data_IF_160705205835
#
_entry.id   IF_160705205835
#
_cell.length_a   1.000
_cell.length_b   1.000
_cell.length_c   1.000
_cell.angle_alpha   90.00
_cell.angle_beta   90.00
_cell.angle_gamma   90.00
#
_symmetry.space_group_name_H-M   'P 1'
#
loop_
_entity.id
_entity.type
_entity.pdbx_description
1 polymer ?
#
# COMPACT_ATOMS: atom_id res chain seq x y z
N UNK A 1 7.71 -20.50 9.50
CA UNK A 1 9.14 -19.37 10.72
C UNK A 1 8.27 -18.36 11.18
N UNK A 2 7.65 -17.79 10.11
CA UNK A 2 7.24 -15.92 10.54
C UNK A 2 5.53 -16.52 11.73
N UNK A 3 5.03 -17.80 11.34
CA UNK A 3 3.97 -18.07 11.82
C UNK A 3 4.33 -18.41 13.17
N UNK A 4 5.10 -18.99 13.77
CA UNK A 4 6.03 -19.65 14.81
C UNK A 4 6.75 -18.35 15.58
N UNK A 5 7.41 -17.61 14.94
CA UNK A 5 7.70 -16.36 15.47
C UNK A 5 6.47 -15.79 15.91
N UNK A 6 5.60 -15.07 15.39
CA UNK A 6 4.04 -14.41 15.82
C UNK A 6 3.27 -14.70 16.62
N UNK A 7 3.05 -16.79 16.50
CA UNK A 7 2.64 -17.18 18.10
C UNK A 7 3.20 -16.95 19.29
N UNK A 8 4.70 -16.98 18.95
CA UNK A 8 5.20 -16.63 20.18
C UNK A 8 5.53 -15.26 20.63
N UNK A 9 5.79 -14.23 19.63
CA UNK A 9 5.57 -12.86 20.05
C UNK A 9 4.04 -12.68 20.56
N UNK A 10 3.32 -13.10 20.06
CA UNK A 10 1.63 -13.16 20.24
C UNK A 10 1.44 -13.58 22.18
N UNK A 11 1.87 -14.94 22.31
CA UNK A 11 2.14 -15.61 24.33
C UNK A 11 3.01 -14.59 25.15
N UNK A 12 3.53 -13.63 24.52
CA UNK A 12 4.53 -13.04 25.52
C UNK A 12 4.03 -11.62 25.87
N UNK A 13 2.97 -11.36 24.75
CA UNK A 13 1.89 -10.02 25.16
C UNK A 13 0.62 -10.56 25.63
N UNK A 14 0.26 -11.96 26.27
CA UNK A 14 -1.24 -11.99 26.62
C UNK A 14 -0.54 -13.27 27.34
N UNK A 15 -0.08 -12.86 28.80
CA UNK A 15 0.22 -13.91 29.99
C UNK A 15 -0.88 -14.67 30.48
N UNK A 16 -2.02 -15.14 29.96
CA UNK A 16 -3.06 -15.65 30.60
C UNK A 16 -2.94 -16.83 30.43
N UNK A 17 -3.41 -17.98 31.15
CA UNK A 17 -2.61 -19.49 31.57
C UNK A 17 -3.79 -20.24 30.63
N UNK A 18 -4.73 -19.39 29.57
CA UNK A 18 -5.17 -20.89 28.41
C UNK A 18 -4.03 -21.17 27.38
N UNK A 19 -3.19 -21.67 27.56
CA UNK A 19 -1.99 -21.82 26.28
C UNK A 19 -2.68 -23.33 25.23
N UNK A 20 -3.62 -22.53 24.40
CA UNK A 20 -3.65 -23.56 22.96
C UNK A 20 -1.92 -23.84 22.45
N UNK A 21 -2.36 -25.04 22.17
CA UNK A 21 -0.71 -25.53 21.23
C UNK A 21 -1.06 -24.61 19.34
N UNK A 22 0.44 -24.75 19.14
CA UNK A 22 0.50 -23.89 18.04
C UNK A 22 -0.74 -24.87 16.54
N UNK A 23 -0.56 -26.01 16.90
CA UNK A 23 -1.55 -27.28 16.12
C UNK A 23 -3.05 -27.16 16.87
N UNK A 24 -3.30 -27.41 17.91
CA UNK A 24 -4.29 -26.69 18.14
C UNK A 24 -5.27 -25.66 17.45
N UNK A 25 -4.25 -24.53 17.69
CA UNK A 25 -4.91 -22.83 16.96
C UNK A 25 -5.25 -23.09 15.65
N UNK A 26 -4.32 -23.82 14.86
CA UNK A 26 -4.61 -23.88 13.43
C UNK A 26 -5.23 -24.71 12.89
N UNK A 27 -5.92 -25.66 13.78
CA UNK A 27 -6.58 -27.04 13.47
C UNK A 27 -8.44 -25.82 13.94
N UNK A 28 -8.21 -25.34 14.58
CA UNK A 28 -9.90 -24.54 15.39
C UNK A 28 -9.81 -23.50 14.23
N UNK A 29 -9.30 -23.15 13.50
CA UNK A 29 -9.05 -22.08 12.12
C UNK A 29 -9.19 -22.66 11.04
N UNK A 30 -8.89 -24.27 10.73
CA UNK A 30 -8.95 -24.88 9.16
C UNK A 30 -10.52 -25.10 9.11
N UNK A 31 -10.93 -24.62 8.28
CA UNK A 31 -12.36 -24.54 7.47
C UNK A 31 -13.91 -24.37 8.08
N UNK A 32 -14.32 -23.19 7.97
CA UNK A 32 -15.61 -22.63 7.66
C UNK A 32 -15.77 -23.28 6.39
N UNK A 33 -16.12 -24.43 5.95
CA UNK A 33 -17.05 -25.10 4.88
C UNK A 33 -18.61 -24.43 5.18
N UNK A 34 -19.24 -23.80 5.38
CA UNK A 34 -20.68 -23.55 5.14
C UNK A 34 -20.98 -24.36 4.36
N UNK A 35 -21.34 -26.07 4.82
CA UNK A 35 -22.30 -26.74 3.93
C UNK A 35 -23.60 -25.95 3.88
N UNK A 36 -24.21 -25.36 2.96
CA UNK A 36 -25.51 -25.34 2.78
C UNK A 36 -25.83 -26.94 2.19
N UNK A 37 -26.74 -27.27 3.19
CA UNK A 37 -27.64 -28.35 3.02
C UNK A 37 -29.18 -27.64 2.64
N UNK A 38 -29.51 -28.13 1.34
CA UNK A 38 -30.98 -27.65 1.18
C UNK A 38 -32.06 -28.39 1.76
N UNK A 39 -33.20 -27.18 1.89
CA UNK A 39 -33.93 -27.69 3.02
C UNK A 39 -35.08 -28.98 2.17
N UNK A 40 -35.33 -29.79 2.96
CA UNK A 40 -36.26 -31.36 2.01
C UNK A 40 -35.99 -32.22 3.35
N UNK A 41 -36.83 -31.83 4.71
CA UNK A 41 -38.02 -32.80 5.10
C UNK A 41 -38.46 -32.55 6.58
N UNK A 42 -39.37 -32.46 6.57
CA UNK A 42 -40.39 -32.19 8.02
C UNK A 42 -40.14 -33.20 9.44
N UNK A 43 -40.38 -32.84 10.12
CA UNK A 43 -40.68 -32.60 11.35
C UNK A 43 -39.58 -33.64 12.11
N UNK A 44 -38.68 -32.54 13.47
CA UNK A 44 -39.34 -32.81 15.13
C UNK A 44 -38.31 -32.25 15.98
N UNK A 45 -38.87 -32.27 17.26
CA UNK A 45 -37.90 -32.23 18.59
C UNK A 45 -37.41 -30.55 18.79
N UNK A 46 -38.32 -30.14 19.77
CA UNK A 46 -37.45 -29.14 20.97
C UNK A 46 -36.27 -29.91 21.62
N UNK A 47 -35.00 -28.33 21.85
CA UNK A 47 -34.21 -28.35 22.34
C UNK A 47 -33.18 -27.69 22.56
N UNK A 48 -32.73 -26.38 23.59
CA UNK A 48 -32.06 -25.96 23.85
C UNK A 48 -30.88 -25.22 23.51
N UNK A 49 -31.09 -23.79 23.39
CA UNK A 49 -30.31 -22.60 23.53
C UNK A 49 -29.14 -22.59 23.95
N UNK A 50 -27.94 -23.42 23.17
CA UNK A 50 -26.76 -22.92 23.67
C UNK A 50 -26.13 -21.34 23.26
N UNK A 51 -25.79 -20.45 24.71
CA UNK A 51 -25.36 -19.08 24.22
C UNK A 51 -23.91 -18.55 22.75
N UNK A 52 -24.13 -18.27 22.06
CA UNK A 52 -23.01 -17.48 20.97
C UNK A 52 -21.65 -17.17 21.95
N UNK A 53 -20.34 -17.25 22.09
CA UNK A 53 -19.53 -16.79 22.70
C UNK A 53 -19.01 -15.60 22.30
N UNK A 54 -18.82 -14.53 22.76
CA UNK A 54 -17.90 -13.18 22.69
C UNK A 54 -17.64 -12.59 20.94
N UNK A 55 -18.54 -11.45 20.59
CA UNK A 55 -18.30 -10.62 19.58
C UNK A 55 -17.61 -9.63 20.26
N UNK A 56 -16.33 -9.84 19.77
CA UNK A 56 -15.20 -8.72 19.98
C UNK A 56 -15.98 -7.29 19.12
N UNK A 57 -16.13 -6.75 20.00
CA UNK A 57 -16.82 -5.23 19.89
C UNK A 57 -15.64 -4.26 19.26
N UNK A 58 -14.99 -3.72 18.21
CA UNK A 58 -13.72 -2.93 18.56
C UNK A 58 -14.55 -1.36 18.27
N UNK A 59 -15.05 -0.56 19.61
CA UNK A 59 -15.42 0.12 19.52
C UNK A 59 -14.77 1.49 20.43
N UNK A 60 -14.28 2.43 20.14
CA UNK A 60 -13.60 3.29 20.78
C UNK A 60 -12.00 3.53 20.81
N UNK A 61 -11.36 3.82 19.47
CA UNK A 61 -10.19 4.74 19.67
C UNK A 61 -9.76 6.11 19.39
N UNK A 62 -10.94 6.86 19.61
CA UNK A 62 -11.25 8.45 18.89
C UNK A 62 -12.00 9.05 20.16
N UNK A 63 -11.51 9.76 20.79
CA UNK A 63 -11.82 10.98 22.24
C UNK A 63 -10.73 10.74 23.11
N UNK A 64 -9.62 11.27 22.93
CA UNK A 64 -9.00 11.63 23.96
C UNK A 64 -7.50 12.41 23.16
N UNK A 65 -8.26 13.84 22.49
CA UNK A 65 -6.66 14.62 22.67
C UNK A 65 -7.24 15.89 23.15
N UNK A 66 -8.17 16.50 23.38
CA UNK A 66 -8.62 17.82 23.78
C UNK A 66 -8.33 17.97 24.97
N UNK A 67 -6.97 17.81 25.57
CA UNK A 67 -7.22 18.83 27.09
C UNK A 67 -5.21 18.92 27.24
N UNK A 68 -4.88 19.52 26.47
CA UNK A 68 -3.87 20.47 27.54
C UNK A 68 -2.39 20.63 26.40
N UNK A 69 -2.58 22.08 26.02
CA UNK A 69 -1.65 23.24 26.66
C UNK A 69 -2.33 24.86 25.82
N UNK A 70 -2.92 25.31 27.19
CA UNK A 70 -2.62 27.20 27.48
C UNK A 70 -0.97 27.26 27.73
N UNK A 71 -1.16 28.15 27.28
CA UNK A 71 0.14 29.16 27.90
C UNK A 71 1.37 28.95 28.48
N UNK A 72 2.95 29.47 27.75
CA UNK A 72 3.31 30.70 28.05
C UNK A 72 4.23 31.26 26.78
N UNK A 73 4.53 32.85 27.32
CA UNK A 73 4.70 33.24 25.70
C UNK A 73 6.37 33.52 25.49
N UNK A 74 6.20 34.35 23.59
CA UNK A 74 7.26 34.84 23.37
C UNK A 74 8.76 34.85 23.67
N UNK A 75 9.48 34.10 22.36
CA UNK A 75 10.33 34.31 21.87
C UNK A 75 10.47 34.48 20.28
N UNK A 76 10.93 35.24 19.99
CA UNK A 76 10.99 35.48 18.02
C UNK A 76 12.31 35.11 17.86
N UNK A 77 12.47 33.91 16.97
CA UNK A 77 13.79 33.31 16.41
C UNK A 77 13.45 33.05 15.34
N UNK A 78 13.48 34.03 13.87
CA UNK A 78 13.98 33.77 12.58
C UNK A 78 15.11 32.84 12.43
N UNK A 79 14.38 31.45 11.95
CA UNK A 79 15.25 30.44 11.33
C UNK A 79 16.02 30.56 10.26
N UNK A 80 17.18 30.97 9.43
CA UNK A 80 17.09 30.76 8.50
C UNK A 80 18.02 29.64 8.18
N UNK A 81 17.62 28.76 7.06
CA UNK A 81 17.96 27.29 6.70
C UNK A 81 19.58 27.53 5.93
N UNK A 82 20.39 27.09 5.78
CA UNK A 82 21.95 27.44 5.02
C UNK A 82 21.51 26.80 3.73
N UNK A 83 21.63 26.69 2.48
CA UNK A 83 21.64 26.58 1.17
C UNK A 83 22.80 26.05 1.43
N UNK A 84 22.92 24.35 1.04
CA UNK A 84 24.01 23.66 0.69
C UNK A 84 24.08 23.39 -0.98
N UNK A 85 25.11 24.25 -1.20
CA UNK A 85 25.82 23.94 -2.15
C UNK A 85 26.13 22.67 -2.59
N UNK A 86 26.35 21.89 -3.63
CA UNK A 86 26.94 20.86 -3.99
C UNK A 86 27.57 21.07 -5.27
N UNK A 87 28.07 20.80 -5.07
CA UNK A 87 29.78 20.73 -6.34
C UNK A 87 30.20 19.67 -6.71
N UNK A 88 29.48 19.26 -8.41
CA UNK A 88 30.35 18.29 -8.30
C UNK A 88 30.86 18.36 -10.02
N UNK A 89 32.29 18.27 -9.93
CA UNK A 89 32.98 18.52 -11.54
C UNK A 89 32.87 17.28 -11.75
N UNK A 90 31.86 16.80 -13.21
CA UNK A 90 32.44 15.46 -14.27
C UNK A 90 33.31 15.64 -15.48
N UNK A 91 34.04 15.45 -16.11
CA UNK A 91 34.79 15.38 -17.10
C UNK A 91 34.01 14.50 -17.91
N UNK A 92 33.65 15.16 -19.20
CA UNK A 92 33.16 14.18 -20.05
C UNK A 92 33.83 14.35 -21.43
N UNK A 93 34.99 13.24 -22.00
CA UNK A 93 35.47 13.03 -23.21
C UNK A 93 34.28 12.65 -24.58
N UNK A 94 34.28 13.29 -25.65
CA UNK A 94 33.14 13.14 -26.34
C UNK A 94 33.29 12.00 -27.75
N UNK A 95 32.06 11.02 -28.25
CA UNK A 95 32.18 10.42 -29.40
C UNK A 95 31.60 10.13 -30.12
N UNK A 96 30.94 10.99 -31.70
CA UNK A 96 30.14 10.69 -32.95
C UNK A 96 28.23 10.21 -32.03
N UNK A 97 27.50 11.22 -33.15
CA UNK A 97 26.38 11.44 -33.57
C UNK A 97 25.82 10.01 -34.22
N UNK A 98 25.07 9.65 -33.71
CA UNK A 98 23.74 9.50 -34.83
C UNK A 98 22.28 9.61 -34.44
N UNK A 99 21.86 10.29 -35.15
CA UNK A 99 20.11 10.55 -35.15
C UNK A 99 19.28 9.51 -34.66
N UNK A 100 19.05 9.32 -33.48
CA UNK A 100 17.74 8.48 -32.86
C UNK A 100 17.12 9.46 -32.32
N UNK A 101 15.37 9.63 -32.84
CA UNK A 101 15.17 10.48 -31.89
C UNK A 101 14.96 10.27 -30.64
N UNK A 102 15.09 11.22 -29.90
CA UNK A 102 16.52 11.01 -27.97
C UNK A 102 14.24 11.20 -27.42
N UNK A 103 14.09 9.58 -27.29
CA UNK A 103 12.94 9.72 -26.55
C UNK A 103 13.83 10.10 -25.07
N UNK A 104 13.43 11.77 -24.20
CA UNK A 104 14.17 11.82 -23.61
C UNK A 104 14.28 11.70 -22.04
N UNK A 105 15.12 10.34 -21.88
CA UNK A 105 15.62 9.73 -20.72
C UNK A 105 15.19 10.39 -19.21
N UNK A 106 13.76 10.10 -18.56
CA UNK A 106 13.70 10.65 -17.77
C UNK A 106 14.61 10.72 -16.81
N UNK A 107 15.71 11.28 -16.55
CA UNK A 107 16.79 11.16 -15.87
C UNK A 107 16.29 11.49 -14.47
N UNK A 108 16.46 10.62 -13.56
CA UNK A 108 16.49 10.67 -11.90
C UNK A 108 17.06 11.71 -10.98
N UNK A 109 16.92 12.66 -11.54
CA UNK A 109 17.11 13.93 -10.30
C UNK A 109 16.12 13.54 -9.31
N UNK A 110 16.44 14.01 -7.83
CA UNK A 110 15.65 14.51 -6.91
C UNK A 110 14.55 15.58 -7.08
N UNK A 111 13.99 15.85 -8.31
CA UNK A 111 13.18 16.54 -8.55
C UNK A 111 12.16 16.41 -7.81
N UNK A 112 12.02 17.41 -6.30
CA UNK A 112 10.78 18.15 -5.81
C UNK A 112 9.83 18.27 -6.57
N UNK A 113 8.57 17.26 -6.17
CA UNK A 113 7.18 17.50 -7.38
C UNK A 113 6.82 18.93 -8.02
N UNK A 114 7.07 19.10 -9.60
CA UNK A 114 6.77 20.02 -9.64
C UNK A 114 5.24 20.54 -9.98
N UNK A 115 4.66 20.96 -8.86
CA UNK A 115 3.05 21.56 -8.78
C UNK A 115 3.04 23.04 -10.18
N UNK A 116 2.67 22.94 -12.01
CA UNK A 116 2.54 23.77 -12.36
C UNK A 116 1.78 25.06 -11.34
N UNK A 117 2.22 26.08 -11.16
CA UNK A 117 1.46 27.55 -10.92
C UNK A 117 0.56 27.35 -12.69
N UNK A 118 -0.58 27.72 -12.57
CA UNK A 118 -1.01 27.96 -13.30
C UNK A 118 -1.05 29.14 -14.08
N UNK A 119 -0.47 29.97 -15.24
CA UNK A 119 0.41 30.81 -15.29
C UNK A 119 -1.17 31.82 -15.62
N UNK A 120 -1.02 33.05 -14.92
CA UNK A 120 -1.56 33.82 -14.98
C UNK A 120 -2.73 34.72 -15.50
N UNK A 121 -4.13 34.07 -15.79
CA UNK A 121 -5.28 34.84 -17.04
C UNK A 121 -5.97 35.60 -16.35
N UNK A 122 -6.09 36.46 -15.35
CA UNK A 122 -6.98 37.52 -14.81
C UNK A 122 -6.46 38.33 -13.29
N UNK A 123 -6.84 39.29 -12.96
CA UNK A 123 -6.59 39.93 -12.30
C UNK A 123 -7.43 39.88 -10.83
N UNK A 124 -8.10 38.52 -10.73
CA UNK A 124 -9.22 37.92 -9.57
C UNK A 124 -8.92 37.00 -8.49
N UNK A 125 -8.72 36.84 -7.41
CA UNK A 125 -8.83 36.53 -6.04
C UNK A 125 -8.85 34.91 -6.29
N UNK A 126 -9.58 34.27 -7.28
CA UNK A 126 -9.60 33.15 -7.75
C UNK A 126 -8.68 32.61 -8.66
N UNK A 127 -7.33 32.92 -8.47
CA UNK A 127 -6.43 32.82 -9.70
C UNK A 127 -5.73 31.59 -9.29
N UNK A 128 -5.54 31.41 -7.76
CA UNK A 128 -5.12 30.34 -7.05
C UNK A 128 -5.52 29.04 -6.87
N UNK A 129 -6.70 29.22 -7.59
CA UNK A 129 -7.51 27.66 -7.29
C UNK A 129 -7.35 26.81 -8.30
N UNK A 130 -6.73 25.62 -8.05
CA UNK A 130 -6.25 24.74 -9.14
C UNK A 130 -7.31 23.82 -9.41
N UNK A 131 -8.48 23.77 -9.52
CA UNK A 131 -9.59 22.94 -9.64
C UNK A 131 -10.52 24.05 -10.13
N UNK A 132 -10.16 24.98 -10.58
CA UNK A 132 -11.07 25.66 -11.45
C UNK A 132 -11.45 25.40 -12.51
N UNK A 133 -10.96 25.12 -13.02
CA UNK A 133 -12.04 24.38 -14.69
C UNK A 133 -12.55 23.86 -14.17
N UNK A 134 -12.42 22.49 -13.70
CA UNK A 134 -13.02 21.36 -12.69
C UNK A 134 -14.49 21.97 -12.08
N UNK A 135 -14.30 22.70 -11.18
CA UNK A 135 -15.37 23.11 -10.70
C UNK A 135 -16.75 24.11 -11.69
N UNK A 136 -15.79 24.93 -12.99
CA UNK A 136 -16.28 24.87 -13.47
C UNK A 136 -17.43 23.98 -14.21
N UNK A 137 -17.13 22.80 -14.68
CA UNK A 137 -17.34 22.17 -15.15
C UNK A 137 -18.40 21.02 -14.07
N UNK A 138 -18.34 21.06 -12.86
CA UNK A 138 -18.98 19.86 -12.07
C UNK A 138 -20.45 20.71 -12.15
N UNK A 139 -21.52 19.64 -11.45
CA UNK A 139 -22.50 20.41 -11.50
C UNK A 139 -22.41 20.68 -9.70
N UNK A 140 -23.10 21.45 -9.34
CA UNK A 140 -22.90 21.95 -7.75
C UNK A 140 -23.23 20.82 -6.57
N UNK A 141 -22.61 20.34 -5.87
CA UNK A 141 -22.93 19.13 -4.74
C UNK A 141 -22.63 17.66 -5.42
N UNK A 142 -21.98 17.83 -6.49
CA UNK A 142 -21.17 16.16 -6.60
C UNK A 142 -20.12 16.01 -6.02
N UNK A 143 -19.84 14.88 -5.29
CA UNK A 143 -18.80 14.32 -4.93
C UNK A 143 -18.34 13.13 -5.39
N UNK A 144 -16.90 13.10 -6.25
CA UNK A 144 -15.72 12.38 -6.50
C UNK A 144 -14.84 11.27 -5.19
N UNK A 145 -14.95 10.33 -5.57
CA UNK A 145 -13.94 9.14 -4.84
C UNK A 145 -12.39 9.23 -5.74
N UNK A 146 -11.52 9.63 -5.69
CA UNK A 146 -10.05 9.76 -5.85
C UNK A 146 -9.02 9.62 -5.46
N UNK A 147 -7.62 9.60 -5.86
CA UNK A 147 -6.28 9.82 -4.92
C UNK A 147 -6.02 10.39 -5.93
N UNK A 148 -5.06 11.80 -5.43
CA UNK A 148 -3.95 12.43 -6.19
C UNK A 148 -2.88 11.77 -6.02
N UNK A 149 -2.26 11.42 -7.24
CA UNK A 149 -1.15 10.47 -7.44
C UNK A 149 -0.10 11.58 -8.75
N UNK A 150 1.54 11.37 -8.21
CA UNK A 150 2.13 11.68 -9.31
C UNK A 150 2.66 11.26 -10.18
N UNK A 151 2.59 11.69 -11.52
CA UNK A 151 2.77 10.91 -12.65
C UNK A 151 4.35 11.13 -12.98
N UNK A 152 5.32 10.04 -12.88
CA UNK A 152 6.70 10.04 -12.97
C UNK A 152 7.03 10.26 -14.09
N UNK A 153 6.56 10.21 -15.33
CA UNK A 153 7.31 11.07 -16.34
C UNK A 153 6.94 12.32 -16.49
N UNK A 154 5.99 13.25 -15.96
CA UNK A 154 5.49 14.11 -16.27
C UNK A 154 6.10 15.00 -14.93
N UNK A 155 6.47 14.59 -13.85
CA UNK A 155 7.06 14.53 -12.16
C UNK A 155 5.82 15.98 -11.82
N UNK A 156 4.62 15.67 -12.19
CA UNK A 156 3.49 16.70 -11.37
C UNK A 156 2.11 15.52 -11.04
N UNK A 157 1.72 16.24 -10.24
CA UNK A 157 0.19 15.54 -9.40
C UNK A 157 -0.84 15.84 -10.70
N UNK A 158 -1.75 14.14 -10.41
CA UNK A 158 -3.00 14.17 -11.53
C UNK A 158 -3.71 13.18 -10.21
N UNK A 159 -5.12 13.54 -10.43
CA UNK A 159 -6.41 13.07 -9.85
C UNK A 159 -6.93 12.03 -10.30
N UNK A 160 -6.65 10.70 -9.63
CA UNK A 160 -7.02 9.60 -10.44
C UNK A 160 -8.87 9.11 -9.36
N UNK A 161 -10.10 9.53 -10.82
CA UNK A 161 -11.33 9.55 -9.94
C UNK A 161 -11.35 8.06 -10.09
N UNK A 162 -11.94 6.95 -8.93
CA UNK A 162 -12.18 5.84 -8.93
C UNK A 162 -13.91 5.64 -8.52
N UNK A 163 -14.42 6.53 -7.93
CA UNK A 163 -15.86 6.24 -7.69
C UNK A 163 -16.85 7.79 -7.90
N UNK A 164 -18.17 7.70 -7.36
CA UNK A 164 -18.99 8.92 -7.55
C UNK A 164 -19.92 8.18 -6.90
N UNK A 165 -19.94 9.54 -5.79
CA UNK A 165 -20.88 9.54 -4.57
C UNK A 165 -22.40 10.03 -4.66
N UNK A 166 -22.03 11.08 -5.44
CA UNK A 166 -23.07 12.00 -5.54
C UNK A 166 -23.07 12.86 -6.86
N UNK A 167 -23.79 12.79 -7.92
CA UNK A 167 -23.93 13.66 -9.35
C UNK A 167 -24.19 14.93 -9.34
N UNK A 168 -24.85 15.43 -8.25
CA UNK A 168 -25.38 17.10 -7.69
C UNK A 168 -25.94 17.26 -6.47
N UNK A 169 -26.01 17.93 -5.71
CA UNK A 169 -26.90 18.29 -4.64
C UNK A 169 -27.94 17.36 -4.21
N UNK A 170 -28.69 16.93 -5.49
CA UNK A 170 -30.07 16.12 -5.61
C UNK A 170 -30.10 14.74 -5.54
N UNK A 171 -28.95 14.56 -6.55
CA UNK A 171 -28.94 13.06 -7.09
C UNK A 171 -27.79 12.44 -6.24
N UNK A 172 -27.66 11.89 -5.03
CA UNK A 172 -26.97 11.00 -4.23
C UNK A 172 -27.09 9.66 -5.15
N UNK A 173 -25.95 9.01 -5.05
CA UNK A 173 -26.14 7.63 -5.63
C UNK A 173 -25.20 6.93 -5.38
N UNK A 174 -24.46 7.33 -3.81
CA UNK A 174 -23.85 5.89 -3.12
C UNK A 174 -24.65 4.52 -2.69
N UNK A 175 -26.17 4.63 -2.38
CA UNK A 175 -26.71 3.57 -2.30
C UNK A 175 -27.01 2.36 -3.95
N UNK A 176 -26.30 3.02 -5.20
CA UNK A 176 -26.47 2.37 -6.41
C UNK A 176 -25.12 0.94 -6.03
N UNK A 177 -25.82 -0.02 -6.77
CA UNK A 177 -23.68 -0.56 -6.96
C UNK A 177 -22.98 0.14 -7.61
N UNK A 178 -21.89 -0.61 -7.05
CA UNK A 178 -20.49 -0.26 -8.03
C UNK A 178 -20.68 -0.09 -9.85
N UNK A 179 -20.83 -1.12 -10.12
CA UNK A 179 -21.50 -1.02 -11.49
C UNK A 179 -22.15 0.46 -12.12
N UNK A 180 -23.13 0.19 -11.20
CA UNK A 180 -24.02 1.63 -11.74
C UNK A 180 -23.31 3.26 -11.69
N UNK A 181 -22.57 2.77 -10.32
CA UNK A 181 -21.96 4.38 -9.98
C UNK A 181 -20.53 4.63 -10.88
N UNK A 182 -20.37 3.35 -11.70
CA UNK A 182 -19.29 3.56 -12.71
C UNK A 182 -19.36 3.70 -13.97
N UNK A 183 -20.93 3.93 -13.91
CA UNK A 183 -21.40 4.21 -15.27
C UNK A 183 -21.76 5.64 -15.36
N UNK A 184 -22.27 6.32 -13.85
CA UNK A 184 -22.00 7.58 -14.00
C UNK A 184 -20.68 8.19 -14.06
N UNK A 185 -19.32 7.36 -13.24
CA UNK A 185 -18.30 7.88 -13.81
C UNK A 185 -18.05 8.17 -14.95
N UNK A 186 -18.35 7.13 -15.72
CA UNK A 186 -17.76 6.91 -17.28
C UNK A 186 -18.20 7.90 -18.46
N UNK A 187 -19.70 7.99 -17.75
CA UNK A 187 -20.71 9.01 -18.92
C UNK A 187 -20.50 10.49 -18.52
N UNK A 188 -19.70 10.49 -17.52
CA UNK A 188 -19.45 12.04 -16.76
C UNK A 188 -20.89 12.45 -16.25
N UNK A 189 -21.98 11.70 -16.03
CA UNK A 189 -23.57 12.65 -15.10
C UNK A 189 -23.11 13.45 -14.16
N UNK A 190 -21.98 13.75 -13.22
CA UNK A 190 -21.82 14.77 -12.73
C UNK A 190 -21.39 16.31 -13.67
N UNK A 191 -21.11 16.18 -15.18
CA UNK A 191 -20.31 17.15 -15.61
C UNK A 191 -21.81 18.31 -15.98
N UNK A 192 -21.95 19.41 -15.83
CA UNK A 192 -23.08 20.31 -16.35
C UNK A 192 -23.22 20.39 -17.93
N UNK A 193 -24.46 20.61 -18.28
CA UNK A 193 -24.27 20.50 -20.05
C UNK A 193 -24.51 19.17 -20.41
N UNK A 194 -24.73 18.01 -19.78
CA UNK A 194 -24.95 16.59 -20.35
C UNK A 194 -23.85 15.84 -21.12
N UNK A 195 -23.26 14.65 -20.57
CA UNK A 195 -21.82 14.38 -20.38
C UNK A 195 -21.73 14.04 -22.26
N UNK A 196 -20.63 13.98 -22.35
CA UNK A 196 -20.05 13.26 -23.97
C UNK A 196 -21.10 13.68 -25.13
N UNK A 197 -20.51 15.00 -25.47
CA UNK A 197 -21.15 15.15 -26.95
C UNK A 197 -19.95 14.20 -28.40
N UNK A 198 -21.06 12.42 -27.99
CA UNK A 198 -20.69 11.87 -29.28
C UNK A 198 -20.98 12.41 -30.70
N UNK A 199 -19.10 13.03 -30.55
CA UNK A 199 -18.92 13.02 -32.32
C UNK A 199 -19.18 12.00 -32.92
N UNK A 200 -20.25 11.91 -33.83
CA UNK A 200 -20.63 11.41 -34.69
C UNK A 200 -21.74 12.53 -35.29
N UNK A 201 -21.02 13.64 -35.70
CA UNK A 201 -21.69 14.63 -36.79
C UNK A 201 -21.69 15.52 -36.72
N UNK A 202 -20.57 16.37 -36.96
CA UNK A 202 -19.50 17.24 -37.53
C UNK A 202 -20.18 18.96 -38.07
N UNK A 203 -20.87 19.23 -36.93
CA UNK A 203 -21.58 20.51 -36.51
C UNK A 203 -20.31 21.43 -35.58
N UNK A 204 -19.99 22.31 -36.45
CA UNK A 204 -18.89 23.67 -35.94
C UNK A 204 -19.45 24.24 -34.44
N UNK A 205 -19.74 24.46 -33.30
CA UNK A 205 -20.43 25.15 -32.58
C UNK A 205 -20.73 24.83 -31.09
N UNK A 206 -20.18 24.03 -30.15
CA UNK A 206 -20.03 23.56 -28.96
C UNK A 206 -19.25 22.93 -28.66
N UNK A 207 -18.08 22.77 -28.77
CA UNK A 207 -16.89 22.21 -27.98
C UNK A 207 -17.45 22.12 -26.40
N UNK A 208 -18.14 21.23 -26.30
CA UNK A 208 -18.05 20.78 -24.31
C UNK A 208 -16.99 20.26 -24.24
N UNK A 209 -16.06 20.56 -22.78
CA UNK A 209 -14.99 20.42 -22.34
C UNK A 209 -14.96 19.25 -21.87
N UNK A 210 -14.62 18.17 -22.30
CA UNK A 210 -14.32 17.33 -21.51
C UNK A 210 -12.78 17.13 -20.48
N UNK A 211 -13.77 16.63 -19.21
CA UNK A 211 -13.44 17.16 -17.58
C UNK A 211 -12.38 15.91 -17.51
N UNK A 212 -11.86 14.52 -18.64
CA UNK A 212 -11.33 13.85 -18.38
C UNK A 212 -10.38 13.65 -19.86
N UNK A 213 -10.41 14.53 -20.71
CA UNK A 213 -9.20 15.09 -21.54
C UNK A 213 -7.83 14.07 -21.52
N UNK A 214 -7.63 13.28 -22.48
CA UNK A 214 -5.98 12.77 -22.41
C UNK A 214 -5.38 13.78 -22.38
N UNK A 215 -5.44 15.36 -23.11
CA UNK A 215 -4.40 15.93 -23.06
C UNK A 215 -4.27 16.87 -22.13
N UNK A 216 -5.18 16.91 -21.18
CA UNK A 216 -4.64 17.91 -19.66
C UNK A 216 -4.17 17.64 -19.03
N UNK A 217 -3.89 16.00 -18.87
CA UNK A 217 -2.84 15.25 -18.34
C UNK A 217 -1.08 16.32 -18.24
N UNK A 218 -1.18 16.38 -19.92
CA UNK A 218 0.13 16.93 -20.72
C UNK A 218 0.32 18.62 -20.55
N UNK A 219 -1.09 18.96 -20.37
CA UNK A 219 -1.19 20.58 -20.65
C UNK A 219 -0.49 21.05 -19.07
N UNK A 220 0.33 22.27 -19.08
CA UNK A 220 0.66 22.41 -18.25
C UNK A 220 -0.13 23.57 -17.48
N UNK A 221 -1.10 24.21 -18.42
CA UNK A 221 -1.87 25.08 -17.95
C UNK A 221 -3.52 24.68 -16.54
N UNK A 222 -3.26 23.28 -17.02
CA UNK A 222 -4.53 22.56 -16.09
C UNK A 222 -3.46 22.08 -15.13
N UNK A 223 -3.49 22.67 -13.64
CA UNK A 223 -3.00 21.94 -12.69
C UNK A 223 -3.60 21.39 -11.96
N UNK A 224 -4.34 20.37 -11.99
CA UNK A 224 -4.73 19.17 -11.18
C UNK A 224 -5.62 18.74 -12.56
N UNK A 225 -4.90 17.68 -13.83
CA UNK A 225 -6.04 17.11 -14.20
C UNK A 225 -6.67 15.85 -13.46
N UNK A 226 -7.68 15.50 -14.20
CA UNK A 226 -8.04 14.38 -13.69
C UNK A 226 -8.38 13.34 -15.01
N UNK A 227 -8.52 11.84 -14.61
CA UNK A 227 -8.12 10.79 -15.03
C UNK A 227 -8.94 10.01 -14.27
N UNK A 228 -9.67 8.50 -15.31
CA UNK A 228 -10.37 8.23 -14.57
C UNK A 228 -9.84 6.64 -14.13
N UNK A 229 -10.10 5.94 -12.94
CA UNK A 229 -9.27 4.70 -12.98
C UNK A 229 -10.27 3.44 -14.43
N UNK A 230 -8.55 2.82 -14.83
CA UNK A 230 -9.34 1.43 -15.35
C UNK A 230 -9.67 0.52 -14.14
N UNK A 231 -10.36 0.44 -14.65
CA UNK A 231 -11.45 -0.87 -13.79
C UNK A 231 -11.37 -2.24 -14.81
N UNK A 232 -10.94 -3.91 -14.63
CA UNK A 232 -10.64 -4.53 -15.30
C UNK A 232 -11.84 -5.57 -14.43
N UNK A 233 -11.97 -7.08 -14.94
CA UNK A 233 -12.88 -7.93 -14.66
C UNK A 233 -11.52 -8.74 -13.81
N UNK A 234 -12.06 -9.55 -12.76
CA UNK A 234 -11.32 -10.47 -11.61
C UNK A 234 -9.83 -11.26 -13.10
N UNK A 235 -10.77 -12.00 -13.78
CA UNK A 235 -10.46 -12.77 -14.55
C UNK A 235 -9.38 -12.24 -15.65
N UNK A 236 -9.39 -10.71 -15.60
CA UNK A 236 -8.20 -10.26 -16.57
C UNK A 236 -7.05 -9.58 -15.67
N UNK A 237 -6.85 -10.26 -14.32
CA UNK A 237 -5.84 -9.68 -13.61
C UNK A 237 -4.86 -9.94 -14.16
N UNK A 238 -4.26 -11.12 -15.17
CA UNK A 238 -2.96 -10.45 -15.88
C UNK A 238 -2.58 -9.43 -16.76
N UNK A 239 -3.75 -9.14 -17.35
CA UNK A 239 -3.88 -7.89 -18.05
C UNK A 239 -3.55 -6.45 -17.34
N UNK A 240 -3.94 -6.71 -16.05
CA UNK A 240 -3.91 -5.71 -14.82
C UNK A 240 -2.55 -5.52 -14.62
N UNK A 241 -1.94 -7.11 -14.41
CA UNK A 241 -0.16 -6.79 -13.95
C UNK A 241 0.46 -6.44 -15.43
N UNK A 242 -0.61 -7.21 -16.73
CA UNK A 242 0.99 -6.54 -17.65
C UNK A 242 0.86 -5.21 -17.53
N UNK A 243 0.42 -4.30 -16.84
CA UNK A 243 0.76 -2.76 -17.18
C UNK A 243 1.86 -2.20 -15.95
N UNK A 244 2.18 -3.37 -15.17
CA UNK A 244 3.03 -3.45 -13.60
C UNK A 244 4.43 -3.22 -14.28
N UNK A 245 5.75 -2.50 -14.12
CA UNK A 245 6.82 -2.75 -14.41
C UNK A 245 7.46 -2.37 -13.09
N UNK A 246 8.71 -3.37 -12.73
CA UNK A 246 9.62 -2.75 -11.33
C UNK A 246 10.73 -2.28 -11.85
N UNK A 247 10.86 -1.25 -11.47
CA UNK A 247 11.92 -0.43 -11.67
C UNK A 247 12.87 0.24 -10.24
N UNK A 248 13.88 -0.16 -10.59
CA UNK A 248 14.58 0.10 -8.96
C UNK A 248 14.00 -0.62 -7.77
N UNK A 249 13.59 -1.37 -7.53
CA UNK A 249 12.78 -1.97 -6.30
C UNK A 249 11.39 -1.12 -6.31
N UNK A 250 10.65 -0.39 -7.40
CA UNK A 250 9.61 0.58 -7.38
C UNK A 250 8.58 -0.12 -8.19
N UNK A 251 7.59 -0.06 -7.96
CA UNK A 251 6.61 -0.74 -8.80
C UNK A 251 6.08 0.44 -9.47
N UNK A 252 5.93 0.44 -10.82
CA UNK A 252 5.14 1.97 -11.65
C UNK A 252 3.85 1.33 -12.45
N UNK A 253 2.96 1.31 -12.24
CA UNK A 253 1.26 1.56 -13.11
C UNK A 253 1.21 2.15 -14.49
N UNK A 254 1.72 1.83 -15.70
CA UNK A 254 1.72 2.23 -16.72
C UNK A 254 0.55 1.55 -17.60
N UNK A 255 -0.39 2.65 -17.98
CA UNK A 255 -1.54 2.81 -18.78
C UNK A 255 -1.75 4.16 -19.67
N UNK A 256 -1.05 3.09 -21.16
CA UNK A 256 -1.10 4.92 -22.07
C UNK A 256 -0.54 6.18 -21.23
N UNK A 257 -0.89 7.00 -21.98
CA UNK A 257 0.59 8.41 -21.61
C UNK A 257 -0.52 9.22 -20.02
N UNK A 258 -1.52 8.98 -19.74
CA UNK A 258 -2.59 9.46 -18.94
C UNK A 258 -2.27 8.53 -17.21
N UNK A 259 -1.55 7.32 -17.05
CA UNK A 259 -1.48 6.20 -16.15
C UNK A 259 -0.03 6.74 -16.11
N UNK A 260 0.33 7.28 -15.66
CA UNK A 260 1.91 6.55 -14.82
C UNK A 260 2.37 6.94 -13.76
N UNK A 261 2.21 6.23 -12.99
CA UNK A 261 2.43 6.43 -10.97
C UNK A 261 2.66 5.13 -10.74
N UNK A 262 3.38 5.28 -9.06
CA UNK A 262 3.59 4.31 -8.85
C UNK A 262 3.03 3.27 -8.48
N UNK A 263 2.80 2.09 -7.57
CA UNK A 263 1.87 1.42 -7.00
C UNK A 263 2.51 0.20 -5.90
N UNK A 264 1.47 -0.25 -5.12
CA UNK A 264 1.87 -0.47 -3.76
C UNK A 264 0.93 -2.57 -3.61
N UNK A 265 -0.06 -2.08 -4.87
CA UNK A 265 -1.12 -3.40 -4.70
C UNK A 265 -1.90 -3.62 -5.62
N UNK A 266 -2.95 -3.81 -5.24
CA UNK A 266 -4.36 -4.46 -6.01
C UNK A 266 -6.00 -3.71 -5.32
N UNK A 267 -6.59 -3.36 -5.84
CA UNK A 267 -8.01 -3.00 -5.05
C UNK A 267 -8.77 -3.58 -5.92
N UNK A 268 -9.72 -4.46 -4.71
CA UNK A 268 -10.57 -5.15 -5.15
C UNK A 268 -11.97 -4.30 -4.96
N UNK A 269 -12.67 -4.64 -5.77
CA UNK A 269 -13.77 -3.48 -5.20
C UNK A 269 -14.98 -3.89 -5.95
N UNK A 270 -16.01 -4.33 -4.23
CA UNK A 270 -17.07 -5.02 -4.78
C UNK A 270 -18.22 -4.66 -5.36
N UNK A 271 -19.06 -5.06 -5.96
CA UNK A 271 -20.48 -4.50 -6.99
C UNK A 271 -21.84 -4.25 -5.44
N UNK A 272 -21.39 -3.67 -4.74
CA UNK A 272 -22.15 -3.58 -3.21
C UNK A 272 -21.96 -2.10 -3.22
N UNK A 273 -23.43 -1.46 -2.81
CA UNK A 273 -23.38 0.13 -2.59
C UNK A 273 -21.94 0.52 -2.03
N UNK A 274 -22.11 2.04 -1.48
CA UNK A 274 -20.99 2.91 -1.12
C UNK A 274 -20.96 2.44 0.58
N UNK A 275 -19.92 1.94 1.16
CA UNK A 275 -20.31 2.10 2.67
C UNK A 275 -19.25 3.26 3.16
N UNK A 276 -19.61 4.64 3.71
CA UNK A 276 -18.54 5.56 4.79
C UNK A 276 -18.08 4.67 6.04
N UNK A 277 -16.80 4.82 5.85
CA UNK A 277 -15.82 4.01 6.53
C UNK A 277 -15.11 2.62 6.40
N UNK A 278 -15.08 1.90 7.43
CA UNK A 278 -14.28 0.63 7.09
C UNK A 278 -15.41 -0.59 5.99
N UNK A 279 -15.59 -0.98 5.31
CA UNK A 279 -15.98 -1.66 4.14
C UNK A 279 -15.06 -2.93 4.18
N UNK A 280 -15.57 -3.40 5.10
CA UNK A 280 -14.99 -5.02 4.78
C UNK A 280 -15.41 -6.19 3.67
N UNK A 281 -15.91 -5.41 2.94
CA UNK A 281 -15.80 -6.23 1.25
C UNK A 281 -15.05 -5.74 0.10
N UNK A 282 -14.44 -4.26 0.66
CA UNK A 282 -13.55 -3.35 -0.01
C UNK A 282 -11.84 -4.12 0.44
N UNK A 283 -11.26 -5.01 -0.27
CA UNK A 283 -10.24 -5.80 -0.78
C UNK A 283 -8.63 -4.97 -0.65
N UNK A 284 -7.94 -4.96 0.07
CA UNK A 284 -6.53 -4.06 -0.53
C UNK A 284 -5.79 -5.67 -1.07
N UNK A 285 -5.58 -5.95 -1.76
CA UNK A 285 -4.15 -6.85 -1.75
C UNK A 285 -2.63 -5.95 -2.09
N UNK A 286 -1.30 -5.92 -1.43
CA UNK A 286 0.10 -5.40 -1.10
C UNK A 286 0.73 -6.59 -2.07
N UNK A 287 1.79 -5.42 -2.25
CA UNK A 287 3.17 -6.99 -2.57
C UNK A 287 3.88 -6.50 -1.03
N UNK A 288 4.62 -7.96 -0.69
CA UNK A 288 4.91 -8.09 0.28
C UNK A 288 5.81 -7.20 0.92
N UNK A 289 6.74 -7.55 -0.17
CA UNK A 289 8.16 -6.38 -0.18
C UNK A 289 8.09 -4.94 0.37
N UNK A 290 6.60 -4.71 0.15
CA UNK A 290 6.43 -2.90 0.54
C UNK A 290 5.97 -2.76 2.10
N UNK A 291 5.65 -3.88 2.70
CA UNK A 291 5.45 -4.13 4.26
C UNK A 291 6.45 -3.97 5.01
N UNK A 292 6.65 -2.50 5.59
CA UNK A 292 7.39 -2.26 6.24
C UNK A 292 6.94 -1.71 7.84
N UNK A 293 8.14 -1.68 8.81
CA UNK A 293 7.89 -0.87 10.26
C UNK A 293 8.60 -0.17 10.53
N UNK A 294 8.21 0.65 11.01
CA UNK A 294 9.15 1.90 12.19
C UNK A 294 9.40 0.98 13.56
N UNK A 295 11.01 1.27 13.37
CA UNK A 295 11.13 0.66 15.08
C UNK A 295 12.67 1.88 15.41
N UNK A 296 12.49 2.13 16.87
CA UNK A 296 13.84 3.11 17.50
C UNK A 296 14.71 2.14 17.66
N UNK A 297 15.66 2.43 17.22
CA UNK A 297 17.04 1.93 17.62
C UNK A 297 17.59 2.36 18.95
N UNK A 298 17.58 1.25 19.73
CA UNK A 298 17.83 1.66 21.35
C UNK A 298 19.74 1.55 21.34
N UNK A 299 19.96 2.14 22.80
CA UNK A 299 21.04 2.42 22.73
C UNK A 299 21.91 0.98 23.34
N UNK A 300 23.25 0.92 23.49
CA UNK A 300 23.49 -0.40 24.14
C UNK A 300 23.39 -0.59 25.34
N UNK A 301 23.49 -1.83 25.55
CA UNK A 301 23.29 -2.39 26.93
C UNK A 301 24.22 -1.75 27.83
N UNK A 302 23.61 -1.04 28.94
CA UNK A 302 25.53 -0.29 29.79
C UNK A 302 26.10 -1.61 30.51
N UNK A 303 25.54 -2.23 30.70
CA UNK A 303 25.96 -3.10 31.66
C UNK A 303 26.31 -4.82 31.85
N UNK A 304 26.61 -5.40 30.17
CA UNK A 304 27.03 -6.37 30.12
C UNK A 304 28.63 -6.88 29.47
N UNK A 305 28.83 -5.80 30.42
CA UNK A 305 30.91 -5.88 29.73
C UNK A 305 31.61 -5.65 30.70
N UNK A 306 30.99 -6.33 32.23
CA UNK A 306 32.01 -6.45 32.71
C UNK A 306 32.65 -8.20 33.28
N UNK A 307 31.62 -9.08 33.19
CA UNK A 307 31.96 -10.57 33.58
C UNK A 307 31.78 -11.36 32.53
N UNK A 308 31.80 -11.10 31.48
CA UNK A 308 31.35 -12.19 30.55
C UNK A 308 32.44 -12.44 29.16
N UNK A 309 33.12 -13.14 29.50
CA UNK A 309 33.98 -13.85 28.25
C UNK A 309 33.12 -14.08 27.04
N UNK A 310 32.12 -14.41 26.82
CA UNK A 310 31.53 -15.15 26.08
C UNK A 310 30.51 -13.62 25.46
N UNK A 311 30.81 -12.37 26.35
CA UNK A 311 29.99 -11.11 25.38
C UNK A 311 30.63 -10.71 24.41
N UNK A 312 32.21 -10.55 23.98
CA UNK A 312 32.65 -10.49 22.89
C UNK A 312 31.98 -10.99 20.99
N UNK A 313 30.83 -11.96 21.22
CA UNK A 313 30.61 -12.25 20.33
C UNK A 313 29.29 -12.17 20.12
N UNK A 314 28.69 -11.53 21.29
CA UNK A 314 27.38 -11.11 20.99
C UNK A 314 26.60 -9.62 20.98
N UNK A 315 27.70 -8.77 21.06
CA UNK A 315 27.87 -7.42 20.67
C UNK A 315 27.86 -6.86 19.71
N UNK A 316 27.66 -7.61 19.04
CA UNK A 316 27.04 -7.28 17.21
C UNK A 316 25.89 -7.01 16.90
N UNK A 317 24.67 -7.58 17.78
CA UNK A 317 23.26 -7.60 17.49
C UNK A 317 22.30 -6.00 18.17
N UNK A 318 22.14 -5.72 16.37
CA UNK A 318 21.38 -4.02 16.99
C UNK A 318 20.17 -4.08 17.52
N UNK A 319 20.25 -3.20 18.95
CA UNK A 319 19.10 -2.97 19.55
C UNK A 319 17.78 -2.43 19.16
N UNK A 320 16.83 -2.54 19.24
CA UNK A 320 15.67 -2.44 18.42
C UNK A 320 14.21 -2.40 19.14
N UNK A 321 13.60 -1.31 19.31
CA UNK A 321 12.37 -1.06 19.93
C UNK A 321 11.22 -0.70 19.22
N UNK A 322 10.13 -0.58 19.78
CA UNK A 322 8.68 -0.52 19.64
C UNK A 322 8.02 0.55 20.24
N UNK A 323 6.95 1.31 20.21
CA UNK A 323 6.36 1.26 21.12
C UNK A 323 5.18 1.06 22.02
N UNK A 324 4.93 0.58 22.97
CA UNK A 324 4.53 0.00 23.53
C UNK A 324 3.60 0.41 24.55
N UNK A 325 2.71 -0.01 25.11
CA UNK A 325 1.29 0.70 25.76
C UNK A 325 2.03 1.51 27.11
N UNK A 326 1.05 2.68 27.32
CA UNK A 326 1.24 4.17 28.70
C UNK A 326 2.79 4.14 28.15
N UNK A 327 3.43 4.50 26.79
CA UNK A 327 4.65 4.87 26.56
C UNK A 327 6.05 4.04 26.87
N UNK A 328 5.86 2.67 27.05
CA UNK A 328 6.60 2.02 27.47
C UNK A 328 7.38 1.54 25.99
N UNK A 329 8.57 0.92 26.24
CA UNK A 329 9.50 0.54 25.08
C UNK A 329 9.42 -1.09 24.87
N UNK A 330 9.15 -1.61 24.20
CA UNK A 330 9.04 -2.79 23.81
C UNK A 330 10.27 -3.40 23.28
N UNK A 331 11.19 -4.14 23.47
CA UNK A 331 12.52 -4.38 23.05
C UNK A 331 12.35 -5.69 22.04
N UNK A 332 12.75 -5.20 20.87
CA UNK A 332 11.98 -6.23 19.47
C UNK A 332 13.36 -7.09 18.81
N UNK A 333 14.57 -6.68 19.89
CA UNK A 333 15.90 -7.22 19.23
C UNK A 333 15.84 -8.97 19.29
N UNK A 334 15.29 -9.24 19.93
CA UNK A 334 15.19 -11.03 19.40
C UNK A 334 14.70 -11.37 18.56
N UNK A 335 13.22 -10.96 17.94
CA UNK A 335 12.88 -10.92 16.80
C UNK A 335 13.09 -9.92 15.38
N UNK A 336 13.95 -8.77 15.35
CA UNK A 336 14.11 -8.18 14.51
C UNK A 336 15.63 -8.34 14.27
N UNK A 337 16.23 -9.54 13.42
CA UNK A 337 17.75 -9.55 12.60
C UNK A 337 18.02 -9.44 11.64
N UNK A 338 18.91 -7.98 11.43
CA UNK A 338 19.09 -7.43 10.29
C UNK A 338 20.62 -8.33 9.80
N UNK A 339 20.43 -8.73 8.78
CA UNK A 339 21.91 -9.35 8.07
C UNK A 339 23.35 -7.99 8.54
N UNK A 340 24.19 -8.88 8.62
CA UNK A 340 25.52 -7.62 8.97
C UNK A 340 25.41 -6.34 7.76
N UNK A 341 25.50 -6.49 6.72
CA UNK A 341 25.49 -5.73 5.72
C UNK A 341 24.43 -4.16 6.01
N UNK A 342 23.38 -4.88 6.39
CA UNK A 342 21.69 -3.95 6.56
C UNK A 342 22.06 -3.00 7.64
N UNK A 343 22.66 -3.92 9.13
CA UNK A 343 22.82 -3.31 10.07
C UNK A 343 23.81 -2.48 10.10
N UNK A 344 25.10 -2.44 9.19
CA UNK A 344 26.13 -1.26 9.20
C UNK A 344 25.91 -0.73 8.45
N UNK A 345 24.78 -0.53 7.50
CA UNK A 345 24.27 0.36 6.54
C UNK A 345 23.65 1.26 7.39
N UNK A 346 22.62 0.65 8.30
CA UNK A 346 21.53 1.48 9.41
C UNK A 346 22.34 2.01 10.16
N UNK A 347 24.01 1.51 10.49
CA UNK A 347 24.45 2.30 11.56
C UNK A 347 24.98 3.47 11.24
N UNK A 348 25.61 3.41 9.73
CA UNK A 348 26.23 4.36 9.22
C UNK A 348 25.18 5.69 8.38
N UNK A 349 24.09 5.30 8.41
CA UNK A 349 23.20 5.94 8.38
C UNK A 349 22.83 7.03 9.74
N UNK A 350 22.47 5.98 10.31
CA UNK A 350 22.06 6.80 11.90
C UNK A 350 23.36 8.02 12.70
N UNK A 351 24.48 7.37 12.09
CA UNK A 351 25.39 8.13 12.46
C UNK A 351 25.47 9.64 11.94
N UNK A 352 25.30 9.45 10.37
CA UNK A 352 25.08 10.79 9.93
C UNK A 352 24.05 11.57 10.10
N UNK A 353 23.10 10.91 10.28
CA UNK A 353 21.67 11.36 10.47
C UNK A 353 21.16 12.09 12.10
N UNK A 354 22.06 11.30 12.70
CA UNK A 354 21.76 11.41 14.20
C UNK A 354 20.37 11.00 14.35
N UNK A 355 19.34 10.69 14.03
CA UNK A 355 18.23 9.55 14.38
C UNK A 355 18.25 8.76 14.92
N UNK A 356 17.23 8.38 15.43
CA UNK A 356 16.55 7.11 16.23
C UNK A 356 15.56 6.54 15.32
N UNK A 357 14.69 6.70 14.59
CA UNK A 357 13.75 5.89 13.87
C UNK A 357 14.38 5.48 12.77
N UNK A 358 14.04 4.38 12.24
CA UNK A 358 14.00 3.72 11.29
C UNK A 358 13.35 2.94 10.69
N UNK A 359 13.27 2.79 8.95
CA UNK A 359 11.98 1.58 8.73
C UNK A 359 12.98 0.82 8.30
N UNK A 360 12.13 -0.67 8.45
CA UNK A 360 13.06 -2.04 8.49
C UNK A 360 11.76 -2.81 7.39
N UNK A 361 11.90 -3.62 6.53
CA UNK A 361 10.83 -4.40 5.58
C UNK A 361 11.25 -5.84 6.02
N UNK A 362 10.70 -6.50 5.64
CA UNK A 362 10.60 -8.22 6.02
C UNK A 362 10.45 -9.10 4.13
N UNK A 363 11.61 -9.57 4.11
CA UNK A 363 11.80 -10.58 2.62
C UNK A 363 10.93 -11.68 3.17
N UNK A 364 9.81 -12.03 2.74
CA UNK A 364 9.12 -13.11 2.65
C UNK A 364 10.08 -14.33 2.23
N UNK A 365 10.41 -13.68 1.13
CA UNK A 365 11.14 -15.16 0.36
C UNK A 365 12.92 -15.61 1.05
N UNK A 366 13.33 -15.08 1.66
CA UNK A 366 14.63 -15.26 2.03
C UNK A 366 14.14 -15.55 3.74
N UNK A 367 13.19 -14.75 4.59
CA UNK A 367 12.76 -14.87 5.85
C UNK A 367 13.79 -13.42 6.63
N UNK A 368 14.55 -12.89 5.45
CA UNK A 368 15.36 -11.97 6.51
C UNK A 368 14.64 -10.35 6.32
N UNK A 369 15.14 -9.49 7.58
CA UNK A 369 14.89 -8.58 7.76
C UNK A 369 15.60 -7.79 6.71
N UNK A 370 15.51 -6.14 6.15
CA UNK A 370 16.66 -5.26 5.53
C UNK A 370 16.06 -4.18 6.36
N UNK A 371 17.14 -2.64 6.01
CA UNK A 371 16.73 -1.66 6.28
C UNK A 371 16.64 -1.20 5.15
N UNK A 372 15.45 0.29 5.32
CA UNK A 372 14.96 0.66 4.39
C UNK A 372 15.84 2.32 4.42
N UNK A 373 15.47 2.97 5.51
CA UNK A 373 15.90 4.66 5.45
C UNK A 373 15.69 4.62 6.83
N UNK A 374 16.52 5.64 7.75
CA UNK A 374 16.19 6.36 8.72
C UNK A 374 14.97 7.49 8.49
N UNK A 375 14.51 7.57 9.03
CA UNK A 375 12.83 8.47 9.02
C UNK A 375 12.69 9.50 10.10
N UNK A 376 12.98 10.63 9.43
CA UNK A 376 13.17 12.01 9.99
C UNK A 376 11.87 12.57 10.19
N UNK A 377 10.54 11.72 9.21
CA UNK A 377 9.45 12.31 9.56
C UNK A 377 8.80 12.00 10.19
N UNK A 378 9.74 11.14 11.79
CA UNK A 378 8.74 10.25 13.11
C UNK A 378 9.37 10.61 13.99
N UNK A 379 8.75 11.20 14.63
CA UNK A 379 9.15 11.31 16.07
C UNK A 379 9.02 9.86 17.44
N UNK A 380 8.22 9.29 16.75
CA UNK A 380 8.37 7.75 17.31
C UNK A 380 8.27 6.92 16.74
N UNK A 381 8.61 5.48 17.15
CA UNK A 381 8.60 4.10 16.15
C UNK A 381 6.96 3.91 16.11
N UNK A 382 6.25 2.93 15.30
CA UNK A 382 5.22 2.42 15.36
C UNK A 382 4.68 1.64 16.77
N UNK A 383 3.31 1.98 17.05
CA UNK A 383 3.39 0.91 18.22
C UNK A 383 3.20 -0.83 18.09
N UNK A 384 3.43 -1.11 19.26
CA UNK A 384 2.95 -2.64 18.91
C UNK A 384 2.46 -3.39 18.79
N UNK A 385 0.75 -2.66 18.29
CA UNK A 385 -0.26 -3.14 18.15
C UNK A 385 -0.35 -2.95 16.48
N UNK A 386 0.44 -2.37 15.82
CA UNK A 386 0.71 -1.63 14.56
C UNK A 386 1.57 -2.77 14.03
N UNK A 387 2.76 -3.30 14.96
CA UNK A 387 3.77 -3.99 14.32
C UNK A 387 3.34 -5.73 13.94
N UNK A 388 2.55 -5.92 15.00
CA UNK A 388 1.87 -6.96 15.52
C UNK A 388 0.80 -7.52 13.95
N UNK A 389 -0.29 -6.20 13.83
CA UNK A 389 -0.70 -6.45 12.52
C UNK A 389 -0.23 -6.25 11.40
N UNK A 390 0.96 -5.69 11.18
CA UNK A 390 1.71 -5.90 10.05
C UNK A 390 2.33 -7.02 9.69
N UNK A 391 2.79 -7.61 10.83
CA UNK A 391 3.05 -9.05 11.01
C UNK A 391 2.27 -10.25 10.79
N UNK A 392 0.86 -10.08 11.17
CA UNK A 392 -0.18 -10.68 10.67
C UNK A 392 -0.41 -10.93 9.30
N UNK A 393 -0.56 -9.74 8.88
CA UNK A 393 -0.72 -9.58 7.52
C UNK A 393 0.68 -9.98 6.90
N UNK A 394 1.61 -10.15 7.19
CA UNK A 394 2.91 -10.96 6.14
C UNK A 394 2.59 -12.26 6.38
N UNK A 395 1.84 -12.79 7.66
CA UNK A 395 1.58 -14.41 7.38
C UNK A 395 0.07 -14.33 6.57
N UNK A 396 -0.41 -14.16 6.77
CA UNK A 396 -1.62 -14.19 5.98
C UNK A 396 -1.63 -13.61 4.44
N UNK A 397 -0.61 -13.16 3.77
CA UNK A 397 -0.53 -13.05 2.76
C UNK A 397 -0.58 -13.23 1.59
N UNK A 398 -0.94 -13.18 0.45
CA UNK A 398 -1.32 -13.89 -0.87
C UNK A 398 -0.13 -13.88 -1.67
N UNK A 399 0.60 -14.39 -1.77
CA UNK A 399 1.76 -14.22 -3.32
C UNK A 399 1.03 -14.11 -4.50
N UNK A 400 1.88 -13.42 -5.38
CA UNK A 400 1.24 -13.04 -6.47
C UNK A 400 1.16 -14.22 -7.47
N UNK A 401 1.75 -15.13 -7.40
CA UNK A 401 0.91 -16.37 -8.33
C UNK A 401 -0.32 -16.93 -7.60
N UNK A 402 -0.18 -16.97 -6.29
CA UNK A 402 -1.32 -17.71 -5.80
C UNK A 402 -2.28 -16.69 -5.98
N UNK A 403 -2.83 -15.30 -6.21
CA UNK A 403 -3.29 -14.20 -6.30
C UNK A 403 -4.17 -14.77 -7.55
N UNK A 404 -3.12 -14.55 -8.94
CA UNK A 404 -3.39 -14.92 -10.12
C UNK A 404 -4.15 -16.48 -10.47
N UNK A 405 -3.35 -17.62 -9.57
CA UNK A 405 -4.83 -18.74 -9.50
C UNK A 405 -5.67 -18.64 -8.76
N UNK A 406 -5.87 -17.90 -8.16
CA UNK A 406 -7.48 -17.67 -7.44
C UNK A 406 -8.38 -17.16 -8.04
N UNK A 407 -7.56 -16.07 -9.40
CA UNK A 407 -8.76 -14.99 -10.04
C UNK A 407 -8.69 -15.69 -11.23
N UNK A 408 -8.36 -16.62 -11.99
CA UNK A 408 -8.39 -17.70 -13.00
C UNK A 408 -9.29 -18.70 -12.95
N UNK A 409 -10.01 -19.36 -11.11
CA UNK A 409 -10.64 -19.77 -11.15
C UNK A 409 -11.99 -19.55 -11.27
N UNK A 410 -12.85 -20.43 -12.19
CA UNK A 410 -14.14 -19.83 -12.15
C UNK A 410 -15.21 -19.70 -11.39
N UNK A 411 -16.02 -19.37 -10.77
CA UNK A 411 -16.63 -18.62 -9.63
C UNK A 411 -17.52 -20.12 -9.09
N UNK A 412 -17.68 -20.69 -7.71
CA UNK A 412 -17.86 -21.65 -7.41
C UNK A 412 -17.40 -22.57 -7.12
N UNK A 413 -16.13 -22.35 -7.95
CA UNK A 413 -15.01 -23.99 -7.57
C UNK A 413 -13.88 -23.56 -6.55
N UNK A 414 -13.50 -25.05 -5.61
CA UNK A 414 -12.62 -24.64 -4.65
C UNK A 414 -11.25 -24.48 -5.00
N UNK A 415 -10.89 -23.70 -4.06
CA UNK A 415 -9.10 -23.57 -4.18
C UNK A 415 -8.30 -24.94 -4.03
N UNK A 416 -7.88 -24.97 -5.27
CA UNK A 416 -6.94 -26.23 -5.22
C UNK A 416 -5.23 -25.97 -5.27
N UNK A 417 -5.26 -24.42 -5.28
CA UNK A 417 -3.53 -24.30 -5.13
C UNK A 417 -2.80 -24.47 -4.49
N UNK A 418 -2.83 -25.00 -2.96
CA UNK A 418 -1.69 -25.45 -2.20
C UNK A 418 -1.94 -26.99 -3.00
N UNK A 419 -2.61 -28.00 -2.60
CA UNK A 419 -2.81 -28.93 -3.54
C UNK A 419 -2.01 -29.14 -5.11
N UNK A 420 -1.93 -28.40 -5.70
CA UNK A 420 -1.47 -28.43 -7.08
C UNK A 420 0.17 -27.74 -7.26
N UNK A 421 0.55 -27.25 -6.35
CA UNK A 421 1.80 -27.03 -6.02
C UNK A 421 2.17 -28.29 -5.08
N UNK A 422 1.78 -28.42 -4.41
CA UNK A 422 2.73 -29.68 -3.78
C UNK A 422 2.85 -30.90 -5.10
N UNK A 423 1.35 -31.14 -5.68
CA UNK A 423 1.76 -32.74 -6.98
C UNK A 423 2.96 -32.00 -7.72
N UNK A 424 2.73 -30.50 -8.25
CA UNK A 424 3.96 -30.21 -9.08
C UNK A 424 5.34 -30.40 -8.18
N UNK A 425 5.35 -29.66 -7.25
CA UNK A 425 6.73 -30.01 -6.24
C UNK A 425 7.33 -31.60 -6.36
N UNK A 426 6.23 -32.46 -6.31
CA UNK A 426 6.69 -34.10 -5.81
C UNK A 426 6.87 -34.88 -7.25
N UNK A 427 6.17 -33.95 -8.71
CA UNK A 427 6.35 -34.28 -9.85
C UNK A 427 7.78 -34.28 -9.94
N UNK A 428 8.89 -32.69 -9.88
CA UNK A 428 10.01 -32.41 -9.98
C UNK A 428 10.71 -33.33 -8.97
N UNK A 429 10.56 -33.81 -8.03
CA UNK A 429 11.92 -34.38 -7.10
C UNK A 429 11.57 -35.89 -7.69
N UNK A 430 10.43 -36.21 -8.09
CA UNK A 430 10.09 -37.64 -8.63
C UNK A 430 11.13 -38.28 -9.85
N UNK A 431 11.02 -36.59 -10.64
CA UNK A 431 12.19 -36.42 -11.89
C UNK A 431 13.61 -36.46 -12.25
N UNK A 432 14.27 -36.07 -10.79
CA UNK A 432 15.29 -35.56 -10.12
C UNK A 432 16.06 -36.92 -9.99
N UNK A 433 15.03 -37.89 -8.92
CA UNK A 433 15.19 -39.03 -8.42
C UNK A 433 16.12 -39.98 -9.07
N UNK A 434 16.19 -39.90 -10.05
CA UNK A 434 16.60 -41.04 -11.14
C UNK A 434 18.17 -40.46 -11.75
N UNK A 435 18.24 -39.75 -12.01
CA UNK A 435 19.22 -38.55 -11.85
C UNK A 435 20.53 -38.61 -10.94
N UNK A 436 20.09 -38.32 -9.93
CA UNK A 436 20.70 -38.57 -9.07
C UNK A 436 21.55 -40.09 -8.77
N UNK A 437 20.66 -40.62 -8.74
CA UNK A 437 21.37 -42.44 -8.67
C UNK A 437 22.21 -42.47 -9.70
N UNK A 438 21.81 -42.32 -10.90
CA UNK A 438 22.71 -42.56 -12.17
C UNK A 438 23.96 -41.61 -12.17
N UNK A 439 24.25 -41.02 -11.42
CA UNK A 439 25.72 -40.27 -11.13
C UNK A 439 26.10 -40.04 -9.98
N UNK A 440 25.78 -40.61 -8.90
CA UNK A 440 26.46 -41.30 -7.39
C UNK A 440 27.22 -42.69 -7.71
N UNK A 441 26.75 -43.27 -9.37
CA UNK A 441 27.72 -44.76 -9.30
C UNK A 441 28.68 -44.81 -9.61
N UNK A 442 29.48 -43.50 -10.15
CA UNK A 442 30.76 -43.99 -10.88
C UNK A 442 32.10 -43.60 -9.63
#
# INVERSE_FOLDING_TARGET
MLSQQLWFMIQQLNPTHDILEVSEFLQLRSWRTAVVSDPGDANAGVGDTIPFPMQFRWEHAGELLEAQHRQDPAIGGEWVLPKQEDRWRTISHGVHRHKRRARRSCKSRDEEGYQPKPKNVGNGDDVDNPMRLAASLVKAGAVLDGEVVMHQCLCRPVFVVFDVLANSSNEPILHLPFEQRLRHLRSASFVRGGGMSTNIGGGVGGGGVDLFDPAAVSDPNVALPLVRKNFVDRVDLDRLLSHVSEERGTRIYRYGDTHHHLTDGIIFQPNTPYVCGTDVNLLKWKYLDTVTIDVEILPPRPNFGRNSHLAATNDDVLRVGVMGEEGTTVDMTRYLRLPESERRRLEADRHESGLKIAEVGFDPTTGEWYYRMMRPDKVAPNHISTVLGTLLELTESLSMEKLRYCMSMPTGTRDTYTKDVRNMQKQLLDHQWPKNKASGSK
#
